data_IF_825663790561
#
_entry.id   IF_825663790561
#
_cell.length_a   1.000
_cell.length_b   1.000
_cell.length_c   1.000
_cell.angle_alpha   90.00
_cell.angle_beta   90.00
_cell.angle_gamma   90.00
#
_symmetry.space_group_name_H-M   'P 1'
#
loop_
_entity.id
_entity.type
_entity.pdbx_description
1 polymer ?
#
# COMPACT_ATOMS: atom_id res chain seq x y z
N UNK A 1 -6.76 -11.02 -25.57
CA UNK A 1 -6.43 -12.35 -25.98
C UNK A 1 -5.14 -12.27 -26.00
N UNK A 2 -4.47 -13.18 -25.43
CA UNK A 2 -3.04 -13.58 -25.19
C UNK A 2 -2.71 -15.07 -26.29
N UNK A 3 -1.72 -14.02 -27.31
CA UNK A 3 -1.19 -14.48 -28.58
C UNK A 3 0.03 -15.39 -28.69
N UNK A 4 0.41 -16.23 -29.12
CA UNK A 4 1.42 -17.37 -29.36
C UNK A 4 2.67 -16.98 -30.81
N UNK A 5 4.05 -17.59 -29.17
CA UNK A 5 5.34 -17.78 -30.20
C UNK A 5 6.75 -16.56 -30.47
N UNK A 6 7.57 -16.68 -29.87
CA UNK A 6 8.58 -17.44 -29.67
C UNK A 6 10.07 -17.11 -28.98
N UNK A 7 10.16 -17.18 -27.71
CA UNK A 7 11.43 -17.80 -26.84
C UNK A 7 12.68 -16.95 -27.32
N UNK A 8 13.78 -16.84 -26.10
CA UNK A 8 13.93 -18.22 -24.92
C UNK A 8 14.28 -17.70 -23.36
N UNK A 9 14.12 -18.77 -22.81
CA UNK A 9 14.60 -18.77 -20.94
C UNK A 9 14.09 -17.81 -20.09
N UNK A 10 13.21 -18.89 -19.97
CA UNK A 10 12.09 -18.75 -18.56
C UNK A 10 12.92 -18.14 -17.01
N UNK A 11 12.43 -17.16 -16.75
CA UNK A 11 12.23 -17.00 -15.38
C UNK A 11 10.55 -17.02 -15.05
N UNK A 12 9.89 -17.46 -14.34
CA UNK A 12 8.65 -17.06 -13.66
C UNK A 12 8.48 -15.79 -13.28
N UNK A 13 7.44 -14.58 -13.28
CA UNK A 13 7.42 -13.89 -12.10
C UNK A 13 7.28 -13.98 -11.12
N UNK A 14 8.45 -14.26 -10.67
CA UNK A 14 9.47 -14.56 -8.98
C UNK A 14 9.87 -13.78 -9.10
N UNK A 15 9.82 -12.91 -7.37
CA UNK A 15 10.59 -12.10 -6.77
C UNK A 15 12.67 -12.38 -6.86
N UNK A 16 13.04 -11.83 -6.56
CA UNK A 16 14.65 -11.94 -6.52
C UNK A 16 14.37 -11.68 -4.38
N UNK A 17 13.97 -12.44 -3.87
CA UNK A 17 14.68 -12.16 -2.59
C UNK A 17 16.10 -12.91 -2.24
N UNK A 18 16.73 -12.26 -1.96
CA UNK A 18 18.16 -12.22 -1.17
C UNK A 18 17.61 -11.97 0.11
N UNK A 19 17.62 -13.14 0.92
CA UNK A 19 17.49 -12.88 2.29
C UNK A 19 18.95 -13.20 3.04
N UNK A 20 19.13 -12.35 3.57
CA UNK A 20 19.88 -12.39 4.68
C UNK A 20 19.53 -11.65 6.01
N UNK A 21 18.83 -12.10 6.83
CA UNK A 21 18.84 -11.69 8.24
C UNK A 21 17.91 -10.60 9.13
N UNK A 22 16.71 -10.62 9.25
CA UNK A 22 15.51 -10.46 10.33
C UNK A 22 15.07 -11.42 11.38
N UNK A 23 15.27 -11.21 12.08
CA UNK A 23 14.20 -11.40 13.41
C UNK A 23 13.07 -10.69 13.43
N UNK A 24 11.99 -11.69 13.33
CA UNK A 24 10.15 -11.50 13.92
C UNK A 24 9.66 -10.03 13.58
N UNK A 25 8.81 -10.29 12.10
CA UNK A 25 8.14 -9.40 12.12
C UNK A 25 7.35 -9.98 11.71
N UNK A 26 5.56 -9.92 11.26
CA UNK A 26 4.69 -10.70 10.79
C UNK A 26 3.67 -10.37 9.63
N UNK A 27 4.78 -9.52 8.72
CA UNK A 27 4.52 -9.62 6.93
C UNK A 27 5.60 -10.09 6.59
N UNK A 28 5.10 -11.32 5.25
CA UNK A 28 5.41 -11.74 4.50
C UNK A 28 6.71 -11.10 3.67
N UNK A 29 7.58 -10.03 3.55
CA UNK A 29 7.53 -8.92 2.65
C UNK A 29 8.74 -8.30 3.29
N UNK A 30 9.84 -8.73 2.49
CA UNK A 30 11.03 -8.04 2.65
C UNK A 30 11.19 -6.38 2.91
N UNK A 31 11.30 -5.22 3.61
CA UNK A 31 11.29 -4.27 4.14
C UNK A 31 11.90 -3.35 3.13
N UNK A 32 13.12 -4.16 3.24
CA UNK A 32 14.33 -3.10 2.37
C UNK A 32 14.17 -2.84 0.49
N UNK A 33 12.92 -3.64 0.24
CA UNK A 33 12.47 -3.63 -1.63
C UNK A 33 11.28 -2.69 -1.55
N UNK A 34 10.74 -2.20 -0.74
CA UNK A 34 9.58 -0.82 -0.66
C UNK A 34 10.28 0.56 -0.71
N UNK A 35 10.75 0.62 -2.41
CA UNK A 35 10.76 2.15 -1.81
C UNK A 35 9.90 2.75 -1.40
N UNK A 36 10.19 3.22 -0.44
CA UNK A 36 9.78 3.91 0.99
C UNK A 36 8.80 5.21 0.25
N UNK A 37 7.64 4.50 0.00
CA UNK A 37 6.56 5.75 0.20
C UNK A 37 6.67 6.69 1.51
N UNK A 38 6.67 7.90 1.63
CA UNK A 38 7.09 8.83 2.35
C UNK A 38 5.98 8.56 3.79
N UNK A 39 5.50 7.39 3.97
CA UNK A 39 4.15 7.68 4.57
C UNK A 39 2.75 7.94 4.11
N UNK A 40 1.74 8.01 4.77
CA UNK A 40 0.86 8.81 4.04
C UNK A 40 0.90 9.69 3.09
N UNK A 41 1.50 9.72 2.12
CA UNK A 41 1.39 10.67 1.04
C UNK A 41 3.16 11.28 0.59
N UNK A 42 3.26 12.42 -0.31
CA UNK A 42 4.67 12.86 -0.25
C UNK A 42 4.85 14.16 0.51
N UNK A 43 6.18 14.39 0.46
CA UNK A 43 6.43 15.65 1.08
C UNK A 43 5.82 16.98 1.67
N UNK A 44 5.18 17.53 2.15
CA UNK A 44 4.82 18.62 2.20
C UNK A 44 3.06 18.25 2.66
N UNK A 45 2.57 16.93 2.35
CA UNK A 45 1.17 17.00 2.81
C UNK A 45 1.01 15.98 4.71
N UNK A 46 2.37 15.94 5.18
CA UNK A 46 2.60 15.37 5.92
C UNK A 46 1.39 15.82 7.55
N UNK A 47 0.65 17.32 7.82
CA UNK A 47 0.30 18.18 8.48
C UNK A 47 -1.18 17.78 7.81
N UNK A 48 -1.65 17.94 6.79
CA UNK A 48 -2.79 17.46 5.98
C UNK A 48 -3.27 15.77 6.27
N UNK A 49 -2.32 14.92 6.13
CA UNK A 49 -2.61 13.64 6.29
C UNK A 49 -1.38 12.89 7.70
N UNK A 50 -1.88 12.65 8.66
CA UNK A 50 -0.87 12.54 9.29
C UNK A 50 -0.57 10.62 8.81
N UNK A 51 0.44 10.34 9.66
CA UNK A 51 0.94 8.61 9.60
C UNK A 51 0.43 8.24 10.80
N UNK A 52 0.27 8.82 11.75
CA UNK A 52 -0.46 8.33 12.97
C UNK A 52 -1.38 8.99 13.34
N UNK A 53 -2.52 8.16 13.89
CA UNK A 53 -4.12 8.80 14.43
C UNK A 53 -3.96 7.78 16.09
N UNK A 54 -3.69 9.11 17.14
CA UNK A 54 -3.74 8.14 18.41
C UNK A 54 -2.77 7.29 17.82
N UNK A 55 -2.75 5.96 18.67
CA UNK A 55 -2.63 5.01 19.04
C UNK A 55 -2.33 4.02 17.53
N UNK A 56 -3.33 4.06 16.91
CA UNK A 56 -2.69 3.68 15.57
C UNK A 56 -1.76 4.68 14.05
N UNK A 57 -1.41 3.22 13.84
CA UNK A 57 -0.20 3.74 13.10
C UNK A 57 -0.81 3.13 11.69
N UNK A 58 -0.60 4.15 10.91
CA UNK A 58 -1.38 3.87 9.32
C UNK A 58 0.12 3.67 8.36
N UNK A 59 1.81 4.41 8.46
CA UNK A 59 1.96 3.81 7.89
C UNK A 59 2.60 2.89 6.83
N UNK A 60 2.19 1.68 7.74
CA UNK A 60 2.52 0.31 6.94
C UNK A 60 1.27 0.10 5.76
N UNK A 61 0.14 0.71 6.06
CA UNK A 61 -1.22 0.42 5.09
C UNK A 61 -0.28 1.36 4.39
N UNK A 62 -0.29 2.48 4.50
CA UNK A 62 0.26 3.53 3.30
C UNK A 62 1.19 3.02 2.30
N UNK A 63 2.40 2.43 2.93
CA UNK A 63 3.41 1.58 2.35
C UNK A 63 2.93 0.49 1.28
N UNK A 64 1.92 -0.35 1.67
CA UNK A 64 1.31 -1.20 1.25
C UNK A 64 0.19 -0.74 0.16
N UNK A 65 -0.47 0.03 0.23
CA UNK A 65 -1.05 1.42 -1.03
C UNK A 65 -0.50 1.28 -1.62
N UNK A 66 0.60 2.26 -1.85
CA UNK A 66 1.71 2.66 -3.15
C UNK A 66 2.28 1.75 -3.33
N UNK A 67 2.48 0.19 -2.97
CA UNK A 67 3.22 -1.12 -3.65
C UNK A 67 2.22 -1.73 -4.08
N UNK A 68 1.26 -1.55 -4.09
CA UNK A 68 -0.48 -1.86 -5.03
C UNK A 68 -0.63 -1.31 -5.91
N UNK A 69 -0.58 0.30 -6.39
CA UNK A 69 -0.13 1.05 -6.90
C UNK A 69 0.59 0.68 -8.33
N UNK A 70 2.10 0.65 -7.34
CA UNK A 70 2.92 -0.12 -8.22
C UNK A 70 2.54 -1.54 -9.02
N UNK A 71 1.90 -2.87 -8.86
CA UNK A 71 2.05 -3.30 -9.05
C UNK A 71 0.97 -3.73 -10.51
N UNK A 72 1.82 -4.23 -11.32
CA UNK A 72 1.38 -4.33 -12.96
C UNK A 72 0.16 -5.01 -12.58
N UNK A 73 -1.54 -4.75 -12.91
CA UNK A 73 -2.51 -5.19 -13.41
C UNK A 73 -3.09 -5.20 -12.09
N UNK A 74 -2.83 -4.55 -10.98
CA UNK A 74 -4.19 -4.46 -10.23
C UNK A 74 -4.77 -2.79 -10.69
N UNK A 75 -5.95 -2.78 -10.14
CA UNK A 75 -6.37 -1.70 -10.38
C UNK A 75 -6.71 -0.78 -9.40
N UNK A 76 -6.71 0.28 -9.65
CA UNK A 76 -6.93 1.92 -8.16
C UNK A 76 -8.04 1.33 -7.16
N UNK A 77 -9.18 0.72 -7.87
CA UNK A 77 -10.00 0.56 -7.09
C UNK A 77 -9.93 -0.89 -6.02
N UNK A 78 -9.09 -1.77 -6.35
CA UNK A 78 -8.48 -2.91 -5.52
C UNK A 78 -7.83 -2.62 -4.67
N UNK A 79 -6.44 -1.69 -5.05
CA UNK A 79 -6.04 -0.87 -3.85
C UNK A 79 -6.40 -0.23 -2.91
N UNK A 80 -7.29 0.81 -3.26
CA UNK A 80 -8.07 1.62 -2.41
C UNK A 80 -9.25 0.95 -1.71
N UNK A 81 -9.65 -0.10 -1.84
CA UNK A 81 -10.37 -1.12 -0.96
C UNK A 81 -9.52 -1.82 -0.43
N UNK A 82 -8.67 -2.11 -0.51
CA UNK A 82 -7.64 -2.92 0.33
C UNK A 82 -6.86 -2.34 1.24
N UNK A 83 -6.59 -1.04 1.22
CA UNK A 83 -6.18 0.42 1.72
C UNK A 83 -6.99 0.23 3.23
N UNK A 84 -8.47 0.98 2.82
CA UNK A 84 -9.24 0.78 3.90
C UNK A 84 -9.05 0.01 4.80
N UNK A 85 -9.11 -1.46 4.55
CA UNK A 85 -9.15 -2.38 5.46
C UNK A 85 -7.97 -2.73 5.97
N UNK A 86 -7.04 -2.53 5.80
CA UNK A 86 -5.35 -2.49 6.22
C UNK A 86 -5.60 -1.31 7.63
N UNK A 87 -6.08 0.02 6.81
CA UNK A 87 -6.14 0.80 7.77
C UNK A 87 -7.34 0.42 9.33
N UNK A 88 -8.39 -0.14 8.81
CA UNK A 88 -9.41 -0.43 9.68
C UNK A 88 -8.88 -1.50 10.89
N UNK A 89 -7.71 -2.07 10.18
CA UNK A 89 -7.29 -2.88 11.16
C UNK A 89 -6.16 -2.44 12.42
N UNK A 90 -5.58 -1.75 11.55
CA UNK A 90 -4.73 -0.44 12.86
C UNK A 90 -5.79 0.01 14.05
N UNK A 91 -6.97 0.37 13.64
CA UNK A 91 -7.85 1.14 14.37
C UNK A 91 -8.46 -0.20 15.55
N UNK A 92 -8.48 -0.99 14.93
CA UNK A 92 -9.07 -2.43 15.53
C UNK A 92 -7.92 -2.28 17.12
N UNK A 93 -6.73 -2.43 16.62
CA UNK A 93 -5.44 -2.30 17.76
C UNK A 93 -5.94 -1.54 18.81
N UNK A 94 -6.04 0.08 18.69
CA UNK A 94 -7.01 0.84 19.82
C UNK A 94 -7.46 0.60 20.82
N UNK A 95 -8.28 1.88 21.84
CA UNK A 95 -8.98 1.50 22.79
C UNK A 95 -10.30 1.53 22.05
N UNK A 96 -11.48 0.44 22.71
CA UNK A 96 -12.11 0.47 22.07
C UNK A 96 -13.30 1.96 21.74
N UNK A 97 -13.22 2.59 22.91
CA UNK A 97 -13.42 4.23 22.71
C UNK A 97 -13.28 4.93 21.58
N UNK A 98 -12.36 4.40 21.50
CA UNK A 98 -11.52 5.31 20.22
C UNK A 98 -11.93 4.73 18.63
N UNK A 99 -12.00 3.38 18.48
CA UNK A 99 -12.05 2.87 17.36
C UNK A 99 -13.03 3.40 16.25
N UNK A 100 -14.69 4.37 16.86
CA UNK A 100 -15.13 4.34 15.69
C UNK A 100 -14.52 5.84 15.16
N UNK A 101 -13.75 6.59 15.88
CA UNK A 101 -13.49 7.97 15.60
C UNK A 101 -12.01 7.54 14.61
N UNK A 102 -11.39 6.45 14.64
CA UNK A 102 -10.21 6.33 13.98
C UNK A 102 -10.47 5.42 12.77
N UNK A 103 -11.77 4.98 12.90
CA UNK A 103 -13.12 4.62 11.61
C UNK A 103 -13.13 5.23 10.42
N UNK A 104 -13.48 6.54 11.29
CA UNK A 104 -14.20 7.35 10.17
C UNK A 104 -12.91 8.52 9.61
N UNK A 105 -11.73 8.15 10.55
CA UNK A 105 -10.18 8.73 9.83
C UNK A 105 -10.10 7.64 8.61
N UNK A 106 -9.95 6.49 8.87
CA UNK A 106 -9.59 5.93 7.73
C UNK A 106 -10.44 6.09 6.91
N UNK A 107 -12.02 5.72 6.91
CA UNK A 107 -12.53 6.29 5.42
C UNK A 107 -12.47 7.25 5.25
N UNK A 108 -11.88 8.57 5.62
CA UNK A 108 -11.44 10.02 4.68
C UNK A 108 -10.37 9.50 3.98
N UNK A 109 -9.12 9.11 4.51
CA UNK A 109 -8.03 8.31 3.67
C UNK A 109 -8.69 7.46 2.45
N UNK A 110 -9.19 6.72 2.57
CA UNK A 110 -10.09 5.68 1.50
C UNK A 110 -10.55 6.68 0.46
N UNK A 111 -11.58 8.00 0.90
CA UNK A 111 -12.04 8.84 0.07
C UNK A 111 -11.27 9.64 -0.73
N UNK A 112 -9.91 9.67 0.15
CA UNK A 112 -9.25 10.87 -1.07
C UNK A 112 -8.45 9.92 -2.12
N UNK A 113 -8.10 8.36 -1.90
CA UNK A 113 -7.48 7.91 -2.68
C UNK A 113 -8.33 7.78 -3.80
N UNK A 114 -9.49 7.14 -3.51
CA UNK A 114 -10.40 6.45 -4.40
C UNK A 114 -11.02 7.67 -5.45
N UNK A 115 -11.01 8.98 -5.21
CA UNK A 115 -11.46 10.14 -5.01
C UNK A 115 -10.63 10.98 -6.36
N UNK A 116 -9.26 10.51 -5.29
CA UNK A 116 -8.37 11.30 -5.97
C UNK A 116 -6.83 10.83 -6.47
N UNK A 117 -6.64 9.28 -6.44
CA UNK A 117 -5.40 8.92 -6.57
C UNK A 117 -4.89 8.27 -8.46
N UNK A 118 -6.16 8.77 -9.34
CA UNK A 118 -6.08 7.40 -10.46
C UNK A 118 -4.78 8.17 -11.05
N UNK A 119 -3.95 9.68 -11.28
CA UNK A 119 -2.65 9.62 -11.38
C UNK A 119 -1.86 9.05 -10.96
N UNK A 120 -1.51 9.17 -9.62
CA UNK A 120 -0.15 8.17 -8.67
C UNK A 120 -0.81 6.62 -9.09
N UNK A 121 -2.21 6.26 -9.32
CA UNK A 121 -1.73 4.90 -9.96
C UNK A 121 -1.52 4.79 -11.27
N UNK A 122 -1.76 5.68 -12.22
CA UNK A 122 -1.29 5.37 -13.33
C UNK A 122 0.33 5.47 -13.59
N UNK A 123 0.86 6.43 -12.98
CA UNK A 123 2.46 6.64 -13.13
C UNK A 123 2.88 5.09 -12.22
N UNK A 124 2.11 4.99 -11.54
CA UNK A 124 2.57 3.13 -10.98
C UNK A 124 2.73 2.24 -11.79
N UNK A 125 1.55 2.08 -12.75
CA UNK A 125 1.39 1.49 -13.98
C UNK A 125 1.94 1.72 -15.51
N UNK A 126 2.92 3.04 -15.31
CA UNK A 126 3.86 3.61 -16.14
C UNK A 126 5.16 2.31 -16.41
N UNK A 127 5.03 2.25 -15.26
CA UNK A 127 6.65 0.87 -14.91
C UNK A 127 6.60 -0.53 -15.44
N UNK A 128 4.82 -0.70 -15.89
CA UNK A 128 5.11 -1.88 -16.82
C UNK A 128 5.07 -2.15 -18.08
N UNK A 129 5.16 -1.18 -19.06
CA UNK A 129 5.14 -1.15 -20.66
C UNK A 129 6.37 -0.60 -20.96
#
# INVERSE_FOLDING_TARGET
>A
MCSSRATPSRTPCQIRANSTNHQGGKYPFNIDAIKQGQGCGNQGLEKAIPDKWGDADFYFACQVHDKCYATCGYTQKFCDKRFLGDLIEECGKMIPVTQPLCGAVALSYYLSVDGFGEKSWKKGQEECI
#
